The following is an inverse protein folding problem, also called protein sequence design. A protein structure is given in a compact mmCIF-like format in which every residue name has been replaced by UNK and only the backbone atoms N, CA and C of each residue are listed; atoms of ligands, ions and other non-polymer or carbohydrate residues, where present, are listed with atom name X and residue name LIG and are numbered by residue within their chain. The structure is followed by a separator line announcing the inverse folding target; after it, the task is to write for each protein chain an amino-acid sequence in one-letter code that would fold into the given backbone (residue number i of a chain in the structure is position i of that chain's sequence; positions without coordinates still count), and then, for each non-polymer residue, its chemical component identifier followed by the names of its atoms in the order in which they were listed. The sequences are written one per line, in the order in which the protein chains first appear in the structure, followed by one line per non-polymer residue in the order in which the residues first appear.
data_IF_149865865174
#
_entry.id   IF_149865865174
#
_cell.length_a   1.000
_cell.length_b   1.000
_cell.length_c   1.000
_cell.angle_alpha   90.00
_cell.angle_beta   90.00
_cell.angle_gamma   90.00
#
_symmetry.space_group_name_H-M   'P 1'
#
loop_
_entity.id
_entity.type
_entity.pdbx_description
1 polymer ?
#
# COMPACT_ATOMS: atom_id res chain seq x y z
N UNK A 1 -0.96 20.87 12.40
CA UNK A 1 -0.18 20.88 13.47
C UNK A 1 1.04 22.08 13.48
N UNK A 2 1.27 22.61 12.84
CA UNK A 2 2.54 23.83 12.48
C UNK A 2 1.78 25.28 13.19
N UNK A 3 0.87 25.98 12.70
CA UNK A 3 -0.20 26.40 13.71
C UNK A 3 0.01 26.44 15.14
N UNK A 4 -0.33 25.21 15.62
CA UNK A 4 -0.23 24.73 17.07
C UNK A 4 1.23 24.60 17.57
N UNK A 5 2.26 24.53 16.87
CA UNK A 5 3.76 24.82 17.04
C UNK A 5 3.99 26.08 16.87
N UNK A 6 3.62 26.69 16.30
CA UNK A 6 4.04 28.51 16.51
C UNK A 6 3.60 28.91 17.53
N UNK A 7 2.32 28.98 17.63
CA UNK A 7 1.78 29.38 19.12
C UNK A 7 2.33 29.08 20.36
N UNK A 8 2.12 27.39 20.77
CA UNK A 8 3.13 27.19 21.76
C UNK A 8 4.43 27.49 22.05
N UNK A 9 5.15 28.14 20.81
CA UNK A 9 6.26 28.99 21.12
C UNK A 9 6.03 30.06 21.54
N UNK A 10 5.21 30.54 21.60
CA UNK A 10 4.95 31.80 22.12
C UNK A 10 3.99 32.11 23.39
N UNK A 11 3.20 30.91 23.95
CA UNK A 11 2.64 30.83 25.07
C UNK A 11 2.45 29.12 25.33
N UNK A 12 1.73 28.73 26.37
CA UNK A 12 1.47 27.69 27.34
C UNK A 12 0.99 26.56 25.65
N UNK A 13 1.33 25.23 25.45
CA UNK A 13 1.13 24.11 25.04
C UNK A 13 -0.52 24.23 25.16
N UNK A 14 -1.21 24.12 26.26
CA UNK A 14 -2.57 23.58 26.80
C UNK A 14 -3.09 25.38 25.91
N UNK A 15 -3.00 26.53 26.44
CA UNK A 15 -3.67 27.79 25.55
C UNK A 15 -3.42 27.63 24.27
N UNK A 16 -2.31 27.45 23.29
CA UNK A 16 -2.09 27.13 21.67
C UNK A 16 -2.99 26.43 20.92
N UNK A 17 -3.42 25.25 21.96
CA UNK A 17 -4.37 23.81 21.60
C UNK A 17 -5.68 24.40 21.91
N UNK A 18 -6.11 24.68 22.91
CA UNK A 18 -7.58 25.70 23.24
C UNK A 18 -7.81 26.33 22.30
N UNK A 19 -7.22 27.59 21.85
CA UNK A 19 -7.23 28.29 20.94
C UNK A 19 -7.51 27.67 19.67
N UNK A 20 -6.45 26.72 19.38
CA UNK A 20 -6.71 26.35 18.15
C UNK A 20 -7.92 25.23 17.79
N UNK A 21 -8.43 24.77 18.90
CA UNK A 21 -9.64 23.45 18.89
C UNK A 21 -9.08 22.12 18.60
N UNK A 22 -7.80 22.35 18.56
CA UNK A 22 -7.09 21.04 18.60
C UNK A 22 -7.10 20.17 19.82
N UNK A 23 -7.44 19.12 20.49
CA UNK A 23 -7.17 18.04 21.75
C UNK A 23 -5.26 17.81 22.33
N UNK A 24 -5.43 18.05 23.18
CA UNK A 24 -3.64 18.72 23.62
C UNK A 24 -3.16 16.84 23.18
N UNK A 25 -3.85 15.77 23.41
CA UNK A 25 -3.23 14.38 23.03
C UNK A 25 -2.85 14.68 21.71
N UNK A 26 -3.51 14.84 20.73
CA UNK A 26 -3.00 14.90 19.46
C UNK A 26 -1.98 15.96 19.17
N UNK A 27 -1.94 17.02 19.99
CA UNK A 27 -0.74 17.80 19.83
C UNK A 27 0.48 17.13 19.76
N UNK A 28 0.76 16.18 21.41
CA UNK A 28 1.83 15.27 21.79
C UNK A 28 2.17 13.91 20.94
N UNK A 29 1.35 13.68 20.24
CA UNK A 29 1.28 12.64 19.71
C UNK A 29 1.47 12.72 17.78
N UNK A 30 1.58 13.90 17.66
CA UNK A 30 2.07 14.32 16.40
C UNK A 30 3.63 14.92 16.61
N UNK A 31 4.26 15.61 17.67
CA UNK A 31 5.17 15.80 18.10
C UNK A 31 6.14 14.05 17.83
N UNK A 32 5.49 13.07 18.86
CA UNK A 32 6.23 11.87 19.19
C UNK A 32 6.35 11.42 17.55
N UNK A 33 5.51 11.47 16.67
CA UNK A 33 5.58 11.11 15.41
C UNK A 33 6.68 11.84 14.45
N UNK A 34 6.83 12.98 14.70
CA UNK A 34 8.09 13.47 14.13
C UNK A 34 9.13 13.53 14.31
N UNK A 35 9.07 12.87 16.29
CA UNK A 35 10.80 12.81 16.32
C UNK A 35 11.09 10.97 16.45
N UNK A 36 9.74 10.38 15.96
CA UNK A 36 9.82 8.77 15.79
C UNK A 36 10.92 9.13 14.14
N UNK A 37 12.34 7.69 14.55
CA UNK A 37 13.00 7.45 13.36
C UNK A 37 11.74 7.18 12.32
N UNK A 38 11.80 7.22 11.20
CA UNK A 38 10.94 6.53 9.80
C UNK A 38 11.72 5.55 10.27
N UNK A 39 10.67 4.71 10.29
CA UNK A 39 10.79 3.11 9.76
C UNK A 39 10.98 2.83 8.33
N UNK A 40 11.62 3.15 7.78
CA UNK A 40 11.31 2.78 6.54
C UNK A 40 11.50 1.85 5.87
N UNK A 41 11.05 0.56 6.56
CA UNK A 41 10.70 -0.59 5.75
C UNK A 41 9.26 -0.93 6.22
N UNK A 42 8.46 -0.75 5.34
CA UNK A 42 7.42 -1.66 5.56
C UNK A 42 7.67 -2.89 5.13
N UNK A 43 7.67 -3.87 6.32
CA UNK A 43 8.20 -5.10 6.43
C UNK A 43 7.26 -5.44 5.48
N UNK A 44 7.92 -6.75 4.44
CA UNK A 44 7.25 -6.99 3.20
C UNK A 44 6.12 -8.44 4.30
N UNK A 45 5.02 -8.66 4.43
CA UNK A 45 4.31 -9.92 5.40
C UNK A 45 5.34 -10.79 4.92
N UNK A 46 5.15 -11.73 5.69
CA UNK A 46 5.66 -13.05 5.23
C UNK A 46 5.34 -14.21 4.40
N UNK A 47 3.82 -13.75 4.36
CA UNK A 47 3.22 -14.37 3.02
C UNK A 47 2.58 -13.75 1.77
N UNK A 48 3.55 -12.56 1.72
CA UNK A 48 3.38 -11.78 0.93
C UNK A 48 4.75 -12.31 -0.43
N UNK A 49 4.01 -12.34 -1.83
CA UNK A 49 4.49 -13.28 -2.74
C UNK A 49 5.84 -12.44 -2.97
N UNK A 50 7.12 -13.32 -3.62
CA UNK A 50 8.51 -12.82 -3.45
C UNK A 50 8.09 -11.85 -4.87
N UNK A 51 9.60 -11.72 -5.26
CA UNK A 51 9.24 -10.92 -7.06
C UNK A 51 9.26 -12.20 -7.70
N UNK A 52 10.22 -13.10 -7.48
CA UNK A 52 9.83 -14.51 -8.65
C UNK A 52 8.34 -15.15 -8.65
N UNK A 53 7.65 -15.05 -7.83
CA UNK A 53 6.61 -15.53 -7.70
C UNK A 53 5.68 -15.04 -8.08
N UNK A 54 5.50 -13.57 -8.20
CA UNK A 54 4.74 -12.33 -8.78
C UNK A 54 4.79 -12.66 -10.36
N UNK A 55 6.49 -12.89 -10.79
CA UNK A 55 6.46 -12.96 -12.00
C UNK A 55 6.01 -14.31 -12.99
N UNK A 56 5.94 -15.40 -12.07
CA UNK A 56 5.41 -16.34 -12.51
C UNK A 56 3.53 -16.34 -12.10
N UNK A 57 2.80 -15.71 -11.54
CA UNK A 57 1.83 -15.43 -11.69
C UNK A 57 1.96 -14.70 -12.84
N UNK A 58 2.58 -13.25 -13.22
CA UNK A 58 1.76 -13.04 -14.81
C UNK A 58 2.38 -13.53 -16.01
N UNK A 59 3.06 -14.48 -15.42
CA UNK A 59 3.39 -15.14 -17.16
C UNK A 59 2.26 -16.16 -17.14
N UNK A 60 1.26 -16.94 -15.53
CA UNK A 60 0.33 -17.93 -16.40
C UNK A 60 -0.74 -16.82 -16.65
N UNK A 61 -1.04 -15.42 -16.29
CA UNK A 61 -2.40 -14.89 -16.77
C UNK A 61 -1.92 -14.59 -18.30
N UNK A 62 -0.51 -14.15 -18.70
CA UNK A 62 -0.27 -13.84 -20.00
C UNK A 62 -0.14 -14.98 -20.92
N UNK A 63 -0.15 -16.04 -20.33
CA UNK A 63 0.08 -17.62 -21.55
C UNK A 63 -1.32 -17.69 -22.22
N UNK A 64 -0.85 -18.25 -23.10
CA UNK A 64 -1.99 -18.80 -24.52
C UNK A 64 -3.16 -18.98 -24.36
N UNK A 65 -3.42 -19.85 -22.77
CA UNK A 65 -4.13 -20.29 -21.79
C UNK A 65 -5.45 -19.63 -21.20
N UNK A 66 -4.76 -18.23 -20.82
CA UNK A 66 -5.51 -17.25 -19.67
C UNK A 66 -5.38 -16.00 -20.28
N UNK A 67 -4.86 -15.54 -21.30
CA UNK A 67 -4.75 -14.18 -22.00
C UNK A 67 -6.07 -13.40 -21.99
N UNK A 68 -7.18 -14.45 -22.59
CA UNK A 68 -8.60 -14.06 -23.06
C UNK A 68 -9.63 -14.40 -21.33
N UNK A 69 -9.24 -14.61 -20.55
CA UNK A 69 -10.06 -14.86 -19.23
C UNK A 69 -9.07 -14.11 -18.21
N UNK A 70 -10.48 -13.80 -17.55
CA UNK A 70 -10.47 -13.26 -15.77
C UNK A 70 -9.63 -13.92 -15.11
N UNK A 71 -9.24 -12.66 -13.85
CA UNK A 71 -8.33 -13.78 -12.97
C UNK A 71 -8.95 -14.53 -12.49
N UNK A 72 -10.57 -14.38 -12.19
CA UNK A 72 -11.63 -15.38 -11.31
C UNK A 72 -11.78 -15.92 -12.08
N UNK A 73 -11.95 -16.64 -13.37
CA UNK A 73 -12.22 -17.30 -14.52
C UNK A 73 -10.43 -18.51 -14.47
N UNK A 74 -9.48 -18.00 -14.25
CA UNK A 74 -8.04 -18.85 -14.29
C UNK A 74 -7.85 -18.99 -13.20
N UNK A 75 -8.47 -18.58 -11.86
CA UNK A 75 -8.29 -18.48 -10.39
C UNK A 75 -9.37 -20.53 -10.27
N UNK A 76 -10.59 -20.58 -10.98
CA UNK A 76 -11.58 -21.25 -10.81
C UNK A 76 -11.09 -22.04 -11.46
N UNK A 77 -10.03 -22.19 -12.91
CA UNK A 77 -10.00 -23.57 -13.54
C UNK A 77 -9.05 -23.98 -13.15
N UNK A 78 -7.11 -23.28 -12.55
CA UNK A 78 -6.41 -23.63 -11.28
C UNK A 78 -6.57 -24.56 -10.18
N UNK A 79 -7.44 -24.01 -9.65
CA UNK A 79 -8.53 -25.12 -8.63
C UNK A 79 -9.33 -26.24 -8.90
N UNK A 80 -9.81 -26.01 -10.05
CA UNK A 80 -10.92 -27.57 -10.90
C UNK A 80 -9.15 -28.17 -11.17
N UNK A 81 -7.95 -28.07 -11.22
CA UNK A 81 -6.86 -28.99 -11.44
C UNK A 81 -6.11 -28.86 -10.46
N UNK A 82 -6.42 -28.57 -9.07
CA UNK A 82 -5.58 -29.05 -7.97
C UNK A 82 -4.71 -27.76 -7.99
N UNK A 83 -4.19 -27.17 -8.64
CA UNK A 83 -3.13 -26.24 -8.76
C UNK A 83 -3.42 -24.51 -7.66
N UNK A 84 -3.15 -24.77 -7.06
CA UNK A 84 -3.05 -23.22 -6.18
C UNK A 84 -2.01 -21.98 -6.02
N UNK A 85 -2.40 -21.06 -6.64
CA UNK A 85 -1.06 -20.20 -6.48
C UNK A 85 -1.07 -19.26 -6.24
N UNK A 86 -2.21 -18.34 -6.09
CA UNK A 86 -2.40 -17.08 -4.72
C UNK A 86 -4.25 -16.87 -5.13
N UNK A 87 -4.37 -16.59 -4.13
CA UNK A 87 -5.68 -15.60 -4.50
C UNK A 87 -6.35 -14.53 -5.22
N UNK A 88 -7.21 -14.83 -6.04
CA UNK A 88 -8.03 -14.12 -7.05
C UNK A 88 -8.08 -12.19 -6.66
N UNK A 89 -7.83 -11.91 -5.72
CA UNK A 89 -7.23 -10.39 -5.29
C UNK A 89 -5.91 -9.97 -5.40
N UNK A 90 -4.86 -10.98 -4.82
CA UNK A 90 -3.53 -11.04 -5.28
C UNK A 90 -3.35 -11.39 -7.21
N UNK A 91 -3.87 -11.78 -7.91
CA UNK A 91 -3.63 -11.87 -9.03
C UNK A 91 -4.12 -10.23 -9.63
N UNK A 92 -5.18 -9.80 -9.39
CA UNK A 92 -5.36 -8.70 -9.33
C UNK A 92 -4.79 -7.30 -9.18
N UNK A 93 -3.85 -7.21 -8.08
CA UNK A 93 -2.95 -6.61 -7.57
C UNK A 93 -1.40 -6.63 -8.43
N UNK A 94 -1.31 -8.05 -8.76
CA UNK A 94 0.28 -8.51 -9.85
C UNK A 94 -0.64 -7.52 -11.31
N UNK A 95 -1.38 -7.91 -11.55
CA UNK A 95 -1.69 -7.02 -13.32
C UNK A 95 -2.15 -5.60 -12.44
N UNK A 96 -2.84 -4.93 -11.90
CA UNK A 96 -2.78 -3.28 -11.55
C UNK A 96 -1.30 -3.06 -11.42
N UNK A 97 -0.37 -3.64 -10.88
CA UNK A 97 0.93 -3.19 -10.64
C UNK A 97 1.60 -2.74 -11.86
N UNK A 98 1.50 -4.15 -12.14
CA UNK A 98 2.19 -4.63 -13.74
C UNK A 98 1.16 -3.09 -14.58
N UNK A 99 0.43 -2.90 -14.68
CA UNK A 99 -0.14 -1.64 -15.70
C UNK A 99 0.37 0.07 -15.21
N UNK A 100 -0.17 -0.04 -14.15
CA UNK A 100 0.83 0.94 -13.41
C UNK A 100 2.37 1.47 -13.70
N UNK A 101 2.90 0.07 -13.76
CA UNK A 101 4.06 0.53 -14.86
C UNK A 101 4.49 0.28 -16.14
N UNK A 102 3.70 0.28 -16.68
CA UNK A 102 3.34 0.49 -18.44
C UNK A 102 2.84 1.49 -18.27
N UNK A 103 2.46 2.47 -17.71
CA UNK A 103 1.65 3.58 -17.57
C UNK A 103 2.47 4.89 -17.38
N UNK A 104 4.36 4.19 -17.62
CA UNK A 104 5.01 5.68 -17.99
C UNK A 104 5.79 5.84 -18.78
N UNK A 105 5.08 5.24 -19.96
CA UNK A 105 5.82 5.92 -21.28
C UNK A 105 4.34 6.79 -22.43
N UNK A 106 3.69 7.56 -21.87
CA UNK A 106 2.96 8.64 -22.10
C UNK A 106 3.28 9.93 -21.66
N UNK A 107 4.31 10.67 -21.62
CA UNK A 107 4.75 11.73 -21.41
C UNK A 107 5.61 12.05 -22.73
N UNK A 108 4.58 12.67 -23.37
CA UNK A 108 5.48 13.55 -24.69
C UNK A 108 4.71 15.06 -24.65
#
# INVERSE_FOLDING_TARGET
MSAAENLAKKTSVSSACSALGIPRSNYYRHQETKNRPVRNRKIKSPLALTDDEREDVLSILNSDRFVDKSPGETYATLLDEGEYICSTRTMYRVLSAETELKERRHRR
#
